data_IF_510634703557
#
_entry.id   IF_510634703557
#
_cell.length_a   1.000
_cell.length_b   1.000
_cell.length_c   1.000
_cell.angle_alpha   90.00
_cell.angle_beta   90.00
_cell.angle_gamma   90.00
#
_symmetry.space_group_name_H-M   'P 1'
#
loop_
_entity.id
_entity.type
_entity.pdbx_description
1 polymer ?
#
# COMPACT_ATOMS: atom_id res chain seq x y z
N UNK A 1 60.85 -32.91 -16.21
CA UNK A 1 60.01 -32.92 -15.48
C UNK A 1 59.27 -32.15 -14.94
N UNK A 2 58.76 -31.55 -15.25
CA UNK A 2 56.86 -31.92 -15.56
C UNK A 2 56.53 -31.57 -13.88
N UNK A 3 55.62 -30.82 -13.44
CA UNK A 3 54.22 -30.60 -13.40
C UNK A 3 53.84 -28.84 -12.83
N UNK A 4 53.43 -28.06 -13.08
CA UNK A 4 52.32 -27.13 -13.48
C UNK A 4 51.48 -26.84 -11.82
N UNK A 5 51.74 -25.43 -12.11
CA UNK A 5 50.49 -24.25 -12.35
C UNK A 5 49.26 -24.68 -11.42
N UNK A 6 49.16 -23.60 -10.13
CA UNK A 6 47.74 -23.24 -9.86
C UNK A 6 47.50 -21.82 -9.83
N UNK A 7 47.22 -21.41 -11.16
CA UNK A 7 46.25 -19.65 -11.67
C UNK A 7 45.12 -19.98 -10.59
N UNK A 8 45.12 -19.12 -9.16
CA UNK A 8 43.76 -19.05 -8.83
C UNK A 8 43.02 -17.72 -9.65
N UNK A 9 42.86 -17.84 -10.79
CA UNK A 9 42.00 -16.87 -11.27
C UNK A 9 40.73 -16.08 -10.75
N UNK A 10 40.75 -14.81 -11.14
CA UNK A 10 39.64 -14.33 -10.45
C UNK A 10 38.02 -15.11 -11.26
N UNK A 11 36.88 -15.88 -10.88
CA UNK A 11 36.13 -15.85 -11.62
C UNK A 11 35.09 -15.15 -10.89
N UNK A 12 34.96 -14.06 -12.15
CA UNK A 12 33.59 -13.25 -12.06
C UNK A 12 32.12 -14.31 -12.01
N UNK A 13 31.57 -14.40 -11.58
CA UNK A 13 30.44 -15.14 -11.85
C UNK A 13 29.49 -14.22 -11.98
N UNK A 14 29.16 -13.56 -13.07
CA UNK A 14 27.85 -13.11 -13.53
C UNK A 14 27.00 -14.54 -13.20
N UNK A 15 26.29 -14.12 -12.48
CA UNK A 15 24.38 -15.53 -12.28
C UNK A 15 23.66 -14.59 -11.90
N UNK A 16 22.88 -14.14 -12.58
CA UNK A 16 21.55 -13.69 -13.01
C UNK A 16 21.08 -14.98 -12.72
N UNK A 17 20.19 -15.38 -11.55
CA UNK A 17 19.37 -16.46 -10.92
C UNK A 17 19.37 -16.68 -10.06
N UNK A 18 18.23 -16.39 -9.16
CA UNK A 18 16.26 -16.71 -9.54
C UNK A 18 15.90 -15.82 -8.54
N UNK A 19 14.83 -14.80 -8.90
CA UNK A 19 13.36 -14.76 -8.26
C UNK A 19 13.15 -15.97 -7.08
N UNK A 20 13.16 -15.71 -5.86
CA UNK A 20 13.09 -15.77 -4.91
C UNK A 20 11.02 -15.31 -4.99
N UNK A 21 10.65 -16.43 -5.79
CA UNK A 21 9.27 -16.60 -5.65
C UNK A 21 9.04 -16.03 -4.48
N UNK A 22 8.56 -15.06 -4.08
CA UNK A 22 7.67 -14.50 -2.84
C UNK A 22 6.95 -15.67 -2.96
N UNK A 23 6.18 -16.44 -2.09
CA UNK A 23 5.34 -17.27 -1.64
C UNK A 23 4.14 -16.24 -1.35
N UNK A 24 3.19 -15.78 -2.12
CA UNK A 24 2.20 -15.07 -1.63
C UNK A 24 1.23 -14.65 -0.41
N UNK A 25 1.95 -16.04 0.23
CA UNK A 25 0.84 -16.67 1.05
C UNK A 25 1.50 -15.91 2.50
N UNK A 26 2.77 -15.71 2.84
CA UNK A 26 3.15 -15.02 3.82
C UNK A 26 4.34 -13.82 3.27
N UNK A 27 4.71 -13.33 4.44
CA UNK A 27 5.66 -12.38 4.53
C UNK A 27 6.60 -13.30 5.25
N UNK A 28 8.32 -12.89 4.50
CA UNK A 28 9.57 -13.71 5.08
C UNK A 28 10.08 -12.65 6.62
N UNK A 29 10.30 -13.81 7.61
CA UNK A 29 10.81 -13.56 9.14
C UNK A 29 11.58 -12.01 9.02
N UNK A 30 12.56 -12.40 8.32
CA UNK A 30 13.69 -11.37 7.74
C UNK A 30 13.39 -10.70 6.38
N UNK A 31 12.39 -9.40 5.78
CA UNK A 31 12.67 -9.25 4.51
C UNK A 31 13.44 -8.28 3.82
N UNK A 32 13.09 -8.18 2.72
CA UNK A 32 13.91 -7.81 2.21
C UNK A 32 14.10 -6.16 2.78
N UNK A 33 13.16 -5.47 2.54
CA UNK A 33 12.79 -4.67 3.53
C UNK A 33 13.71 -3.98 4.44
N UNK A 34 13.96 -5.09 5.66
CA UNK A 34 14.96 -5.02 6.89
C UNK A 34 16.40 -5.16 6.32
N UNK A 35 16.40 -6.19 5.42
CA UNK A 35 17.93 -6.22 4.68
C UNK A 35 18.00 -4.63 3.74
N UNK A 36 17.40 -3.92 2.99
CA UNK A 36 17.49 -2.79 3.08
C UNK A 36 18.11 -1.75 3.68
N UNK A 37 16.97 -2.03 4.51
CA UNK A 37 17.38 -1.28 6.22
C UNK A 37 18.55 -0.98 6.79
N UNK A 38 19.09 -2.19 6.87
CA UNK A 38 20.55 -2.79 7.60
C UNK A 38 21.61 -2.05 6.84
N UNK A 39 21.57 -2.01 5.12
CA UNK A 39 22.48 -1.26 4.04
C UNK A 39 22.04 0.35 4.33
N UNK A 40 22.64 0.74 4.58
CA UNK A 40 23.17 2.46 4.91
C UNK A 40 21.27 3.09 4.94
N UNK A 41 20.80 2.52 5.71
CA UNK A 41 19.11 3.09 5.63
C UNK A 41 19.01 3.44 4.24
N UNK A 42 18.91 2.61 3.62
CA UNK A 42 18.83 2.48 1.83
C UNK A 42 17.30 2.52 1.62
N UNK A 43 16.20 3.10 1.98
CA UNK A 43 14.77 3.87 2.16
C UNK A 43 14.60 3.42 0.31
N UNK A 44 14.98 3.90 -0.70
CA UNK A 44 14.69 3.53 -1.79
C UNK A 44 14.79 1.88 -2.15
N UNK A 45 15.60 0.97 -1.18
CA UNK A 45 14.95 -0.39 -1.64
C UNK A 45 13.85 -0.97 -0.80
N UNK A 46 14.07 -0.72 0.05
CA UNK A 46 12.84 -0.50 1.16
C UNK A 46 11.31 -0.23 0.76
N UNK A 47 11.44 0.68 -0.03
CA UNK A 47 10.09 1.08 -0.55
C UNK A 47 9.66 0.28 -2.02
N UNK A 48 10.54 -0.40 -2.78
CA UNK A 48 10.58 -0.87 -3.29
C UNK A 48 10.06 -2.17 -3.45
N UNK A 49 10.20 -2.89 -2.07
CA UNK A 49 9.67 -3.76 -1.37
C UNK A 49 8.29 -4.12 -0.80
N UNK A 50 8.61 -2.33 -0.41
CA UNK A 50 7.43 -2.50 -0.17
C UNK A 50 6.04 -2.42 -0.96
N UNK A 51 6.36 -1.83 -2.20
CA UNK A 51 5.32 -1.42 -3.22
C UNK A 51 5.04 -2.77 -4.01
N UNK A 52 6.10 -3.56 -3.83
CA UNK A 52 5.74 -5.10 -4.39
C UNK A 52 4.92 -5.98 -3.82
N UNK A 53 5.26 -5.76 -2.36
CA UNK A 53 4.24 -6.50 -1.69
C UNK A 53 2.75 -6.13 -1.66
N UNK A 54 2.67 -4.85 -1.60
CA UNK A 54 1.54 -4.26 -1.95
C UNK A 54 1.01 -4.68 -3.15
N UNK A 55 1.61 -4.80 -4.64
CA UNK A 55 0.77 -5.10 -5.80
C UNK A 55 0.64 -6.71 -5.44
N UNK A 56 1.04 -7.86 -4.72
CA UNK A 56 1.39 -8.90 -4.38
C UNK A 56 -0.16 -9.59 -3.60
N UNK A 57 -0.24 -8.45 -2.43
CA UNK A 57 -0.73 -8.91 -1.15
C UNK A 57 -2.64 -8.04 -2.12
N UNK A 58 -2.65 -7.36 -3.08
CA UNK A 58 -3.91 -6.88 -3.98
C UNK A 58 -4.29 -7.87 -4.89
N UNK A 59 -3.30 -8.59 -5.31
CA UNK A 59 -3.78 -9.11 -6.72
C UNK A 59 -4.11 -10.44 -5.70
N UNK A 60 -3.69 -11.44 -4.69
CA UNK A 60 -4.13 -12.50 -3.80
C UNK A 60 -5.27 -12.14 -2.97
N UNK A 61 -5.63 -11.12 -3.03
CA UNK A 61 -7.08 -10.19 -2.22
C UNK A 61 -7.90 -10.91 -3.62
N UNK A 62 -8.08 -10.05 -4.94
CA UNK A 62 -8.44 -10.02 -5.93
C UNK A 62 -8.83 -11.42 -6.79
N UNK A 63 -7.76 -12.37 -6.36
CA UNK A 63 -8.01 -13.86 -6.45
C UNK A 63 -8.92 -14.61 -5.59
N UNK A 64 -8.91 -13.91 -4.47
CA UNK A 64 -9.77 -14.78 -3.61
C UNK A 64 -8.54 -15.98 -2.65
N UNK A 65 -7.40 -15.78 -2.85
CA UNK A 65 -6.57 -16.94 -2.81
C UNK A 65 -5.79 -16.48 -1.49
N UNK A 66 -6.24 -15.13 -0.75
CA UNK A 66 -5.36 -14.99 0.64
C UNK A 66 -6.21 -15.48 1.34
N UNK A 67 -5.80 -16.60 2.37
CA UNK A 67 -6.78 -16.58 3.30
C UNK A 67 -6.50 -16.04 4.59
N UNK A 68 -7.25 -16.50 5.47
CA UNK A 68 -7.50 -15.32 6.77
C UNK A 68 -6.10 -15.81 8.10
N UNK A 69 -5.25 -16.41 7.55
CA UNK A 69 -3.65 -16.66 8.67
C UNK A 69 -2.99 -15.91 7.70
N UNK A 70 -2.72 -15.81 6.26
CA UNK A 70 -2.19 -15.43 5.58
C UNK A 70 -1.94 -13.72 5.63
N UNK A 71 -3.28 -13.15 5.75
CA UNK A 71 -4.00 -11.89 5.75
C UNK A 71 -3.59 -11.44 7.44
N UNK A 72 -3.57 -12.35 8.02
CA UNK A 72 -2.75 -11.95 9.40
C UNK A 72 -1.64 -11.73 9.51
N UNK A 73 -0.61 -12.29 8.61
CA UNK A 73 0.71 -12.70 8.78
C UNK A 73 0.93 -11.05 8.42
N UNK A 74 0.22 -10.65 6.98
CA UNK A 74 0.53 -9.19 6.31
C UNK A 74 0.01 -8.61 6.97
N UNK A 75 -0.98 -8.33 8.15
CA UNK A 75 -0.79 -7.10 8.55
C UNK A 75 -0.26 -7.33 9.99
N UNK A 76 0.41 -7.92 10.57
CA UNK A 76 1.19 -7.77 11.67
C UNK A 76 2.74 -7.14 11.01
N UNK A 77 3.08 -8.03 9.73
CA UNK A 77 4.07 -7.56 9.04
C UNK A 77 4.22 -5.63 9.00
N UNK A 78 3.11 -5.27 8.09
CA UNK A 78 2.63 -4.23 7.60
C UNK A 78 2.58 -2.92 8.92
N UNK A 79 2.06 -3.45 10.21
CA UNK A 79 2.60 -3.35 11.21
C UNK A 79 3.42 -2.61 11.98
N UNK A 80 4.54 -3.39 11.91
CA UNK A 80 5.90 -3.47 12.00
C UNK A 80 6.26 -2.62 11.09
N UNK A 81 6.20 -2.80 9.72
CA UNK A 81 6.77 -1.42 9.02
C UNK A 81 6.35 -0.11 9.26
N UNK A 82 4.92 0.30 9.69
CA UNK A 82 4.39 1.13 10.19
C UNK A 82 5.21 2.01 11.92
N UNK A 83 5.79 1.13 12.20
CA UNK A 83 6.32 1.56 13.20
C UNK A 83 7.93 2.10 13.61
N UNK A 84 8.68 1.73 12.44
CA UNK A 84 9.44 2.47 11.40
C UNK A 84 9.39 3.62 10.82
N UNK A 85 8.84 3.57 9.83
CA UNK A 85 8.39 4.58 8.30
C UNK A 85 7.50 5.18 8.72
N UNK A 86 6.11 5.21 9.53
CA UNK A 86 5.05 5.83 10.53
C UNK A 86 4.45 6.29 8.99
N UNK A 87 4.57 5.46 8.06
CA UNK A 87 3.38 5.67 6.64
C UNK A 87 1.96 5.99 6.65
N UNK A 88 1.37 5.08 7.82
CA UNK A 88 -0.11 5.34 8.18
C UNK A 88 0.01 6.61 9.41
N UNK A 89 0.89 7.58 9.53
CA UNK A 89 0.17 8.63 10.41
C UNK A 89 -1.49 8.59 10.89
N UNK A 90 -1.68 8.83 11.92
CA UNK A 90 -2.94 8.79 12.56
C UNK A 90 -3.38 10.70 12.29
N UNK A 91 -3.67 10.69 11.25
CA UNK A 91 -4.13 12.45 11.28
C UNK A 91 -5.87 11.95 11.73
N UNK A 92 -6.41 12.85 13.04
CA UNK A 92 -7.56 13.34 13.24
C UNK A 92 -8.29 13.94 12.67
N UNK A 93 -8.93 13.23 11.45
CA UNK A 93 -9.73 13.61 10.29
C UNK A 93 -11.01 14.51 11.12
N UNK A 94 -11.27 15.74 11.24
CA UNK A 94 -12.20 16.28 12.29
C UNK A 94 -13.44 16.41 10.71
N UNK A 95 -14.25 16.40 10.40
CA UNK A 95 -15.18 16.56 9.53
C UNK A 95 -15.83 17.37 10.29
N UNK A 96 -16.32 18.62 9.62
CA UNK A 96 -17.61 19.52 9.79
C UNK A 96 -18.49 18.66 9.86
N UNK A 97 -19.92 19.38 10.45
CA UNK A 97 -21.19 18.44 10.39
C UNK A 97 -21.89 18.76 9.32
N UNK A 98 -21.61 20.04 8.70
CA UNK A 98 -22.02 20.55 7.07
C UNK A 98 -21.71 19.97 6.08
N UNK A 99 -20.43 19.55 6.23
CA UNK A 99 -19.74 18.75 4.81
C UNK A 99 -20.28 17.34 4.83
N UNK A 100 -20.47 16.43 6.37
CA UNK A 100 -21.24 15.24 6.45
C UNK A 100 -22.66 15.34 6.27
N UNK A 101 -23.40 16.33 6.19
CA UNK A 101 -25.08 16.33 6.17
C UNK A 101 -24.81 16.64 4.26
N UNK A 102 -23.98 17.31 3.97
CA UNK A 102 -23.77 17.23 2.16
C UNK A 102 -23.54 15.71 1.73
N UNK A 103 -22.70 15.20 2.23
CA UNK A 103 -21.68 13.92 1.76
C UNK A 103 -23.44 13.00 2.21
N UNK A 104 -24.27 12.79 2.94
CA UNK A 104 -25.44 12.21 3.08
C UNK A 104 -26.24 12.47 1.97
N UNK A 105 -26.32 14.01 1.92
CA UNK A 105 -27.59 14.36 1.22
C UNK A 105 -27.21 13.93 -0.12
N UNK A 106 -26.04 13.63 -0.97
CA UNK A 106 -25.41 13.36 -2.41
C UNK A 106 -25.71 11.71 -1.94
N UNK A 107 -26.08 10.73 -1.00
CA UNK A 107 -25.78 9.81 -1.08
C UNK A 107 -27.57 9.01 -1.81
N UNK A 108 -28.30 10.39 -0.84
CA UNK A 108 -29.75 10.16 -1.07
C UNK A 108 -29.95 10.94 -2.30
N UNK A 109 -29.40 11.55 -3.19
CA UNK A 109 -29.98 11.87 -4.50
C UNK A 109 -29.11 11.12 -5.39
N UNK A 110 -28.31 10.89 -5.26
CA UNK A 110 -27.77 9.09 -5.87
C UNK A 110 -28.76 8.21 -5.91
N UNK A 111 -29.38 7.34 -4.41
CA UNK A 111 -30.32 6.89 -4.67
C UNK A 111 -31.38 7.11 -5.01
N UNK A 112 -31.93 8.50 -5.20
CA UNK A 112 -33.05 8.74 -5.88
C UNK A 112 -33.43 8.83 -7.24
N UNK A 113 -31.70 8.47 -7.88
CA UNK A 113 -31.17 9.19 -9.32
C UNK A 113 -31.20 9.89 -10.05
N UNK A 114 -31.14 11.05 -9.01
CA UNK A 114 -30.73 12.74 -9.21
C UNK A 114 -29.10 12.90 -9.34
N UNK A 115 -28.80 12.86 -10.57
CA UNK A 115 -27.32 12.82 -10.61
C UNK A 115 -26.98 14.55 -11.01
N UNK A 116 -27.75 15.47 -11.37
CA UNK A 116 -27.67 16.76 -11.14
C UNK A 116 -27.19 17.49 -10.03
N UNK A 117 -28.22 17.08 -9.12
CA UNK A 117 -27.85 17.54 -7.64
C UNK A 117 -26.85 16.69 -6.62
N UNK A 118 -26.68 15.32 -7.06
CA UNK A 118 -25.38 14.71 -6.39
C UNK A 118 -24.31 15.78 -7.25
N UNK A 119 -24.28 15.99 -8.14
CA UNK A 119 -22.80 16.76 -8.71
C UNK A 119 -23.03 18.26 -8.12
N UNK A 120 -24.07 19.02 -8.22
CA UNK A 120 -23.95 20.40 -7.19
C UNK A 120 -23.29 19.67 -5.49
N UNK A 121 -23.73 18.91 -5.16
CA UNK A 121 -23.52 18.52 -3.58
C UNK A 121 -22.21 18.29 -3.77
N UNK A 122 -20.91 17.58 -4.59
CA UNK A 122 -19.99 16.91 -4.82
C UNK A 122 -19.10 18.62 -5.15
N UNK A 123 -19.78 19.51 -5.85
CA UNK A 123 -18.86 21.05 -5.92
C UNK A 123 -18.99 21.50 -4.68
N UNK A 124 -20.12 21.63 -3.96
CA UNK A 124 -20.46 22.44 -2.82
C UNK A 124 -19.18 21.73 -1.55
N UNK A 125 -19.16 20.51 -1.71
CA UNK A 125 -18.19 19.77 -0.71
C UNK A 125 -16.92 20.28 -0.91
N UNK A 126 -16.71 20.23 -2.32
CA UNK A 126 -15.35 20.64 -2.81
C UNK A 126 -14.53 21.87 -2.89
N UNK A 127 -16.08 22.74 -2.46
CA UNK A 127 -15.43 24.27 -2.40
C UNK A 127 -14.78 24.57 -0.74
N UNK A 128 -16.02 23.44 -0.19
CA UNK A 128 -15.35 23.38 1.59
C UNK A 128 -14.11 22.72 1.79
N UNK A 129 -13.34 23.07 0.42
CA UNK A 129 -11.73 21.65 0.50
C UNK A 129 -11.94 20.27 1.21
N UNK A 130 -12.98 19.61 0.68
CA UNK A 130 -13.37 18.00 1.04
C UNK A 130 -13.40 17.55 0.14
N UNK A 131 -13.05 16.13 -0.24
CA UNK A 131 -13.80 15.31 -1.56
C UNK A 131 -14.45 13.97 -1.03
N UNK A 132 -15.31 13.62 -1.83
CA UNK A 132 -16.07 12.20 -1.26
C UNK A 132 -15.99 11.79 -2.16
N UNK A 133 -15.49 10.47 -1.65
CA UNK A 133 -15.31 9.17 -2.69
C UNK A 133 -16.39 8.17 -2.08
N UNK A 134 -17.26 7.71 -3.02
CA UNK A 134 -18.42 6.52 -2.70
C UNK A 134 -17.58 5.32 -2.55
N UNK A 135 -17.97 4.99 -1.55
CA UNK A 135 -17.22 3.20 -1.03
C UNK A 135 -18.43 2.01 -1.12
N UNK A 136 -18.14 0.90 -1.05
CA UNK A 136 -19.41 -0.06 -0.67
C UNK A 136 -20.00 0.17 0.84
N UNK A 137 -19.09 0.77 1.61
CA UNK A 137 -19.02 0.91 3.55
C UNK A 137 -20.00 2.41 3.63
N UNK A 138 -20.33 3.06 2.19
CA UNK A 138 -20.78 4.34 2.60
C UNK A 138 -19.82 5.68 1.89
N UNK A 139 -20.01 7.19 1.77
CA UNK A 139 -19.20 8.12 1.65
C UNK A 139 -18.37 8.25 2.40
N UNK A 140 -16.94 8.43 1.61
CA UNK A 140 -15.96 8.57 2.64
C UNK A 140 -15.57 9.82 1.81
N UNK A 141 -15.20 10.77 3.11
CA UNK A 141 -14.20 12.06 3.08
C UNK A 141 -13.09 12.17 3.38
N UNK A 142 -12.09 12.85 2.47
CA UNK A 142 -10.89 13.09 2.70
C UNK A 142 -10.56 14.72 2.49
N UNK A 143 -9.86 15.17 3.28
CA UNK A 143 -9.31 16.62 2.97
C UNK A 143 -8.58 16.76 1.63
N UNK A 144 -9.34 17.98 1.20
CA UNK A 144 -8.88 18.06 -0.60
C UNK A 144 -7.30 18.90 -0.06
N UNK A 145 -6.75 18.55 -0.28
CA UNK A 145 -5.02 18.91 -0.39
C UNK A 145 -4.21 18.54 1.56
N UNK A 146 -4.83 17.20 1.59
CA UNK A 146 -3.71 16.40 2.48
C UNK A 146 -2.90 15.98 1.47
N UNK A 147 -1.42 16.30 0.94
CA UNK A 147 -0.46 15.76 0.20
C UNK A 147 0.53 15.81 1.54
#
# INVERSE_FOLDING_TARGET
>A
RKIAQEENGQLRKDSRAGGSTSNAQRPIEKSDFENALDDDLNISAALGFLFESIRQTNRAMDEKKLDAASASAWLAWWKRINTVLAIEAEVEIIVPPEVAQLAKDRENARREKNWKRSDDLREQISTLGWEVRDTKDGPKLTRRGAA
#
